data_IF_634764284376
#
_entry.id   IF_634764284376
#
_cell.length_a   1.000
_cell.length_b   1.000
_cell.length_c   1.000
_cell.angle_alpha   90.00
_cell.angle_beta   90.00
_cell.angle_gamma   90.00
#
_symmetry.space_group_name_H-M   'P 1'
#
loop_
_entity.id
_entity.type
_entity.pdbx_description
1 polymer ?
#
# COMPACT_ATOMS: atom_id res chain seq x y z
N UNK A 1 0.73 -13.02 -24.16
CA UNK A 1 1.93 -11.94 -24.66
C UNK A 1 0.99 -10.47 -24.02
N UNK A 2 1.73 -9.87 -23.22
CA UNK A 2 0.68 -8.70 -22.89
C UNK A 2 0.90 -7.41 -23.51
N UNK A 3 0.34 -6.91 -24.21
CA UNK A 3 0.40 -5.43 -25.03
C UNK A 3 0.74 -4.35 -24.17
N UNK A 4 1.46 -3.16 -25.08
CA UNK A 4 1.18 -1.65 -24.34
C UNK A 4 -0.32 -1.71 -24.45
N UNK A 5 -0.98 -1.87 -24.85
CA UNK A 5 -3.02 -1.68 -24.33
C UNK A 5 -3.01 -1.74 -23.26
N UNK A 6 -2.60 -3.27 -22.48
CA UNK A 6 -2.87 -3.73 -21.10
C UNK A 6 -2.02 -2.74 -20.24
N UNK A 7 -1.28 -1.80 -20.28
CA UNK A 7 -0.91 -1.00 -19.53
C UNK A 7 -1.71 0.47 -18.88
N UNK A 8 -2.37 0.82 -19.99
CA UNK A 8 -3.42 1.63 -20.26
C UNK A 8 -4.66 1.94 -19.44
N UNK A 9 -4.74 0.40 -18.90
CA UNK A 9 -5.75 0.65 -17.91
C UNK A 9 -5.64 0.25 -16.76
N UNK A 10 -4.43 0.05 -16.51
CA UNK A 10 -3.53 0.35 -14.79
C UNK A 10 -3.47 1.50 -14.36
N UNK A 11 -4.17 2.03 -13.35
CA UNK A 11 -4.27 3.42 -12.65
C UNK A 11 -2.97 2.90 -11.56
N UNK A 12 -1.97 3.32 -11.62
CA UNK A 12 -0.54 3.38 -10.47
C UNK A 12 -0.78 4.55 -10.09
N UNK A 13 -1.08 5.21 -8.99
CA UNK A 13 -0.73 6.29 -8.01
C UNK A 13 0.51 6.43 -7.16
N UNK A 14 0.80 7.48 -6.94
CA UNK A 14 2.22 7.31 -5.41
C UNK A 14 1.32 7.95 -4.86
N UNK A 15 1.23 7.44 -3.39
CA UNK A 15 0.54 8.03 -2.20
C UNK A 15 1.40 7.69 -1.10
N UNK A 16 0.83 8.51 0.12
CA UNK A 16 1.49 8.91 1.02
C UNK A 16 0.78 7.86 2.28
N UNK A 17 1.87 6.87 3.10
CA UNK A 17 0.99 5.78 4.05
C UNK A 17 0.17 7.03 5.12
N UNK A 18 -0.71 7.33 5.61
CA UNK A 18 -1.02 7.79 6.36
C UNK A 18 -1.08 7.16 7.90
N UNK A 19 -1.46 5.78 7.91
CA UNK A 19 -0.95 4.92 9.01
C UNK A 19 -0.44 3.59 8.65
N UNK A 20 -0.32 3.28 9.66
CA UNK A 20 0.31 1.37 9.38
C UNK A 20 -0.12 1.01 10.86
N UNK A 21 -0.09 -0.65 10.72
CA UNK A 21 -0.81 -1.33 11.52
C UNK A 21 -0.28 -2.78 11.37
N UNK A 22 0.12 -3.48 12.51
CA UNK A 22 0.37 -4.96 12.37
C UNK A 22 -0.77 -5.84 11.99
N UNK A 23 -0.59 -6.68 11.13
CA UNK A 23 -1.97 -7.55 10.79
C UNK A 23 -1.62 -8.98 11.81
N UNK A 24 -1.60 -9.32 12.52
CA UNK A 24 -1.73 -10.44 13.53
C UNK A 24 -2.13 -11.45 12.89
N UNK A 25 -3.74 -11.10 12.85
CA UNK A 25 -4.71 -12.42 12.24
C UNK A 25 -4.21 -12.99 10.70
N UNK A 26 -3.17 -12.64 10.24
CA UNK A 26 -2.62 -12.80 8.57
C UNK A 26 -1.98 -13.74 8.73
N UNK A 27 -2.00 -14.52 8.09
CA UNK A 27 -0.99 -16.28 7.92
C UNK A 27 0.31 -15.70 7.62
N UNK A 28 0.56 -15.01 6.91
CA UNK A 28 2.30 -14.33 6.81
C UNK A 28 2.19 -12.94 7.28
N UNK A 29 3.69 -12.72 8.39
CA UNK A 29 3.54 -11.31 8.79
C UNK A 29 3.28 -10.03 7.18
N UNK A 30 2.14 -9.28 8.04
CA UNK A 30 1.46 -8.20 7.01
C UNK A 30 1.48 -7.09 7.92
N UNK A 31 1.42 -5.93 7.20
CA UNK A 31 1.01 -4.63 7.54
C UNK A 31 0.05 -4.47 6.64
N UNK A 32 -0.67 -3.76 7.44
CA UNK A 32 -2.20 -2.87 7.03
C UNK A 32 -1.64 -1.59 6.47
N UNK A 33 -1.87 -0.53 5.74
CA UNK A 33 -1.29 0.80 5.83
C UNK A 33 -2.66 1.49 4.95
N UNK A 34 -3.13 2.60 5.97
CA UNK A 34 -4.07 3.01 5.58
C UNK A 34 -3.64 4.41 4.59
N UNK A 35 -4.51 4.38 3.37
CA UNK A 35 -3.72 5.47 2.65
C UNK A 35 -4.88 6.58 2.26
N UNK A 36 -3.89 7.81 2.22
CA UNK A 36 -5.32 8.63 1.78
C UNK A 36 -5.25 9.25 0.43
N UNK A 37 -6.41 9.28 -0.23
CA UNK A 37 -6.74 9.40 -1.95
C UNK A 37 -7.64 10.51 -2.09
N UNK A 38 -7.81 11.68 -0.81
CA UNK A 38 -7.86 13.00 -1.19
C UNK A 38 -9.47 12.61 -1.26
N UNK A 39 -10.23 13.03 -2.47
CA UNK A 39 -11.29 13.28 -3.12
C UNK A 39 -12.08 11.55 -2.84
N UNK A 40 -11.30 10.68 -2.78
CA UNK A 40 -11.20 9.20 -2.97
C UNK A 40 -11.56 8.74 -2.06
N UNK A 41 -11.12 9.14 -0.95
CA UNK A 41 -11.28 8.76 0.19
C UNK A 41 -10.17 7.91 0.87
N UNK A 42 -10.29 7.20 2.11
CA UNK A 42 -9.19 6.25 2.20
C UNK A 42 -9.23 4.44 2.24
N UNK A 43 -8.46 4.48 1.75
CA UNK A 43 -8.31 3.30 1.34
C UNK A 43 -7.32 2.17 1.96
N UNK A 44 -7.61 1.05 2.71
CA UNK A 44 -6.91 0.29 3.10
C UNK A 44 -6.08 -0.96 2.41
N UNK A 45 -4.70 -1.20 2.51
CA UNK A 45 -3.60 -1.98 1.66
C UNK A 45 -3.44 -2.91 2.67
N UNK A 46 -3.06 -4.33 2.10
CA UNK A 46 -1.94 -5.25 2.62
C UNK A 46 -1.05 -5.56 2.09
N UNK A 47 0.32 -5.36 2.74
CA UNK A 47 1.27 -6.00 1.99
C UNK A 47 2.02 -6.25 3.06
N UNK A 48 3.06 -7.67 2.76
CA UNK A 48 3.98 -8.21 3.01
C UNK A 48 5.08 -8.05 3.06
N UNK A 49 5.68 -6.79 3.85
CA UNK A 49 7.07 -5.86 3.81
C UNK A 49 7.83 -5.82 5.06
N UNK A 50 6.94 -6.81 6.16
CA UNK A 50 7.63 -6.61 7.53
C UNK A 50 8.90 -7.28 8.21
N UNK A 51 9.53 -7.71 6.94
CA UNK A 51 11.04 -7.90 7.15
C UNK A 51 11.69 -6.86 6.77
N UNK A 52 11.59 -5.68 6.32
CA UNK A 52 12.17 -4.49 6.29
C UNK A 52 12.31 -3.64 6.99
N UNK A 53 10.72 -3.61 7.06
CA UNK A 53 10.09 -2.50 7.52
C UNK A 53 9.12 -2.54 8.61
N UNK A 54 9.39 -1.83 10.14
CA UNK A 54 8.13 -1.45 11.19
C UNK A 54 7.27 -0.73 10.85
N UNK A 55 5.66 -0.85 11.51
CA UNK A 55 5.17 0.37 11.01
C UNK A 55 5.37 1.60 11.14
N UNK A 56 6.24 2.12 12.25
CA UNK A 56 6.34 3.45 12.95
C UNK A 56 7.28 3.79 11.52
N UNK A 57 8.04 3.32 10.96
CA UNK A 57 8.91 3.49 9.59
C UNK A 57 8.05 3.80 8.06
N UNK A 58 6.60 3.21 8.62
CA UNK A 58 5.89 3.23 7.17
C UNK A 58 4.84 4.42 6.85
N UNK A 59 5.00 5.24 8.51
CA UNK A 59 4.13 6.55 8.38
C UNK A 59 4.87 7.42 7.29
N UNK A 60 4.13 8.18 6.49
CA UNK A 60 5.43 9.38 6.05
C UNK A 60 5.73 8.91 4.83
N UNK A 61 6.01 7.18 4.58
CA UNK A 61 6.57 6.94 3.33
C UNK A 61 5.96 6.90 1.96
N UNK A 62 6.27 7.31 1.22
CA UNK A 62 5.66 7.29 -0.55
C UNK A 62 5.77 5.89 -0.70
N UNK A 63 5.01 5.42 -1.23
CA UNK A 63 4.45 4.20 -2.37
C UNK A 63 3.63 4.21 -3.56
N UNK A 64 3.72 3.55 -4.12
CA UNK A 64 3.48 2.79 -5.58
C UNK A 64 2.19 2.16 -5.34
N UNK A 65 0.60 2.05 -5.64
CA UNK A 65 -0.08 1.29 -5.75
C UNK A 65 -1.00 1.70 -7.19
#
# INVERSE_FOLDING_TARGET
MKEIKDFNDIDIKVRIIIKAEELIAARKDSCIKTIDFDLLGFYNSSAQITVNYFKEDLVGKKLYL
#
